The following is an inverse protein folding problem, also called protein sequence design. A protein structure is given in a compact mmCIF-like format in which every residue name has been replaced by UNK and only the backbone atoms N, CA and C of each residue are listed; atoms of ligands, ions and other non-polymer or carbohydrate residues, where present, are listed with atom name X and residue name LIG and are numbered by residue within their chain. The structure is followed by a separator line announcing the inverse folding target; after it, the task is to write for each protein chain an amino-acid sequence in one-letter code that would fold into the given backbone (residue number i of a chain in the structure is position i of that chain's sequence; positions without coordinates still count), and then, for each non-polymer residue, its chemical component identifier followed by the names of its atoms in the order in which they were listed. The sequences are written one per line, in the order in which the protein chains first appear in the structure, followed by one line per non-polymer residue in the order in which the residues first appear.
data_IF_009368920615
#
_entry.id   IF_009368920615
#
_cell.length_a   1.000
_cell.length_b   1.000
_cell.length_c   1.000
_cell.angle_alpha   90.00
_cell.angle_beta   90.00
_cell.angle_gamma   90.00
#
_symmetry.space_group_name_H-M   'P 1'
#
loop_
_entity.id
_entity.type
_entity.pdbx_description
1 polymer ?
#
# COMPACT_ATOMS: atom_id res chain seq x y z
N UNK A 1 56.66 14.47 -2.84
CA UNK A 1 56.08 12.91 -2.99
C UNK A 1 54.61 13.52 -2.29
N UNK A 2 53.60 13.49 -3.75
CA UNK A 2 52.47 13.67 -3.27
C UNK A 2 51.26 12.70 -3.27
N UNK A 3 50.61 12.64 -2.01
CA UNK A 3 49.69 11.48 -2.02
C UNK A 3 48.54 11.64 -2.36
N UNK A 4 48.33 10.87 -3.14
CA UNK A 4 47.21 10.47 -3.33
C UNK A 4 45.95 10.51 -2.25
N UNK A 5 44.85 11.49 -2.39
CA UNK A 5 44.06 10.91 -1.22
C UNK A 5 43.22 10.15 -1.96
N UNK A 6 42.61 8.81 -1.29
CA UNK A 6 41.69 8.17 -2.32
C UNK A 6 40.18 8.49 -2.07
N UNK A 7 39.71 8.19 -3.61
CA UNK A 7 38.42 9.25 -4.17
C UNK A 7 37.17 8.15 -3.13
N UNK A 8 36.74 9.00 -2.16
CA UNK A 8 35.36 8.59 -1.84
C UNK A 8 34.38 8.00 -2.94
N UNK A 9 34.71 6.99 -2.61
CA UNK A 9 33.29 6.06 -3.23
C UNK A 9 31.87 6.30 -2.92
N UNK A 10 31.62 7.47 -3.56
CA UNK A 10 30.02 7.75 -3.41
C UNK A 10 29.12 6.31 -3.61
N UNK A 11 28.11 6.39 -2.26
CA UNK A 11 27.28 5.18 -1.72
C UNK A 11 26.32 5.05 -2.79
N UNK A 12 25.73 4.78 -3.69
CA UNK A 12 25.05 4.60 -4.63
C UNK A 12 23.77 4.11 -3.79
N UNK A 13 22.98 5.53 -3.42
CA UNK A 13 21.81 4.82 -2.75
C UNK A 13 21.11 3.50 -3.42
N UNK A 14 20.59 2.42 -2.50
CA UNK A 14 20.10 0.96 -3.15
C UNK A 14 18.71 1.70 -4.08
N UNK A 15 18.59 0.96 -5.11
CA UNK A 15 17.55 0.76 -6.14
C UNK A 15 16.67 0.71 -5.38
N UNK A 16 15.47 1.97 -5.42
CA UNK A 16 14.27 1.49 -4.70
C UNK A 16 13.20 0.29 -6.18
N UNK A 17 12.71 -0.52 -5.02
CA UNK A 17 11.31 -1.11 -5.72
C UNK A 17 10.20 -0.86 -6.11
N UNK A 18 9.96 -0.35 -7.02
CA UNK A 18 9.01 -0.26 -8.28
C UNK A 18 7.34 -0.77 -8.26
N UNK A 19 6.49 -0.15 -7.71
CA UNK A 19 5.24 -0.92 -7.74
C UNK A 19 4.09 -0.22 -8.47
N UNK A 20 3.38 -0.13 -8.96
CA UNK A 20 2.48 0.99 -9.49
C UNK A 20 1.16 0.67 -9.09
N UNK A 21 0.20 1.49 -8.60
CA UNK A 21 -1.11 0.91 -8.30
C UNK A 21 -1.81 1.86 -8.53
N UNK A 22 -2.40 1.25 -9.71
CA UNK A 22 -3.63 1.22 -10.33
C UNK A 22 -5.38 1.65 -9.36
N UNK A 23 -5.35 2.69 -9.16
CA UNK A 23 -6.84 3.63 -7.99
C UNK A 23 -7.47 3.43 -8.64
N UNK A 24 -8.69 2.88 -8.51
CA UNK A 24 -10.34 2.62 -8.99
C UNK A 24 -11.31 3.28 -7.99
N UNK A 25 -11.85 4.36 -7.91
CA UNK A 25 -12.93 4.46 -7.18
C UNK A 25 -14.15 4.01 -7.43
N UNK A 26 -14.89 3.38 -6.45
CA UNK A 26 -16.58 3.40 -6.98
C UNK A 26 -17.15 4.84 -7.26
N UNK A 27 -18.23 4.50 -8.04
CA UNK A 27 -19.10 5.36 -8.76
C UNK A 27 -19.53 6.63 -8.06
N UNK A 28 -19.77 5.81 -6.69
CA UNK A 28 -20.62 6.70 -5.69
C UNK A 28 -19.25 7.73 -5.14
N UNK A 29 -18.34 7.63 -5.19
CA UNK A 29 -17.05 8.08 -4.61
C UNK A 29 -17.15 9.41 -5.44
N UNK A 30 -17.59 10.77 -5.09
CA UNK A 30 -17.79 11.73 -5.91
C UNK A 30 -16.50 12.64 -5.41
N UNK A 31 -15.44 12.69 -4.78
CA UNK A 31 -14.70 13.34 -3.68
C UNK A 31 -13.20 12.97 -3.68
N UNK A 32 -12.62 13.89 -5.04
CA UNK A 32 -11.32 14.13 -5.17
C UNK A 32 -10.47 14.77 -4.48
N UNK A 33 -10.89 15.38 -3.13
CA UNK A 33 -10.09 15.66 -2.23
C UNK A 33 -9.63 14.59 -1.52
N UNK A 34 -9.99 13.21 -1.51
CA UNK A 34 -9.51 12.42 -0.74
C UNK A 34 -8.57 11.75 -1.29
N UNK A 35 -7.83 11.57 -2.68
CA UNK A 35 -6.97 11.01 -3.08
C UNK A 35 -5.53 12.09 -3.03
N UNK A 36 -5.53 13.53 -3.50
CA UNK A 36 -4.34 13.82 -3.22
C UNK A 36 -3.67 13.56 -1.97
N UNK A 37 -4.17 13.80 -0.47
CA UNK A 37 -3.41 14.17 0.43
C UNK A 37 -3.13 13.02 0.90
N UNK A 38 -3.41 11.68 0.14
CA UNK A 38 -3.34 10.30 0.97
C UNK A 38 -2.78 9.51 0.07
N UNK A 39 -2.10 9.75 -1.07
CA UNK A 39 -1.10 9.15 -2.15
C UNK A 39 0.29 9.05 -1.18
N UNK A 40 0.36 9.95 -0.39
CA UNK A 40 1.41 10.08 0.38
C UNK A 40 1.81 9.29 1.44
N UNK A 41 0.53 8.76 2.13
CA UNK A 41 0.51 8.10 3.28
C UNK A 41 0.85 6.72 2.87
N UNK A 42 0.44 6.12 1.96
CA UNK A 42 1.14 4.68 1.92
C UNK A 42 2.43 4.88 1.18
N UNK A 43 2.81 5.74 0.59
CA UNK A 43 4.56 6.11 -0.08
C UNK A 43 5.37 6.38 1.00
N UNK A 44 4.94 6.88 2.31
CA UNK A 44 5.40 7.25 3.57
C UNK A 44 6.08 6.11 4.49
N UNK A 45 5.13 5.37 4.10
CA UNK A 45 4.70 3.92 5.22
C UNK A 45 6.24 2.77 4.26
N UNK A 46 6.22 2.51 3.03
CA UNK A 46 6.72 1.93 2.44
C UNK A 46 8.30 2.45 1.98
N UNK A 47 8.35 3.58 1.51
CA UNK A 47 9.88 4.04 1.24
C UNK A 47 10.97 3.89 2.22
N UNK A 48 10.82 3.63 3.24
CA UNK A 48 11.73 3.24 4.36
C UNK A 48 12.11 1.93 4.40
N UNK A 49 11.39 0.71 3.48
CA UNK A 49 11.62 -0.06 3.49
C UNK A 49 12.23 -0.50 1.71
N UNK A 50 12.42 0.68 1.31
CA UNK A 50 13.12 0.68 -0.55
C UNK A 50 12.09 0.20 -1.44
N UNK A 51 10.69 0.51 -0.99
CA UNK A 51 9.50 0.60 -1.98
C UNK A 51 9.12 1.89 -2.41
N UNK A 52 8.67 2.00 -3.77
CA UNK A 52 8.32 3.42 -4.02
C UNK A 52 7.11 2.96 -4.83
N UNK A 53 6.14 3.49 -4.16
CA UNK A 53 4.37 3.53 -4.89
C UNK A 53 4.63 4.78 -6.15
N UNK A 54 4.25 4.42 -7.26
CA UNK A 54 3.73 4.99 -8.30
C UNK A 54 2.01 5.09 -8.68
N UNK A 55 1.44 6.26 -8.40
CA UNK A 55 0.06 6.13 -8.59
C UNK A 55 -0.30 6.39 -10.17
N UNK A 56 0.00 5.72 -11.43
CA UNK A 56 -0.29 6.21 -12.77
C UNK A 56 -1.42 6.68 -12.98
N UNK A 57 -1.75 7.44 -14.31
CA UNK A 57 -2.90 7.79 -14.95
C UNK A 57 -3.48 6.74 -15.86
N UNK A 58 -4.62 6.26 -16.07
CA UNK A 58 -4.98 5.08 -16.50
C UNK A 58 -4.96 4.74 -17.72
N UNK A 59 -3.77 5.52 -18.52
CA UNK A 59 -3.45 5.35 -19.84
C UNK A 59 -1.67 4.89 -19.88
N UNK A 60 -1.14 5.08 -18.71
CA UNK A 60 0.35 4.79 -18.52
C UNK A 60 0.44 3.32 -18.55
N UNK A 61 1.72 3.02 -19.30
CA UNK A 61 2.03 1.32 -19.27
C UNK A 61 2.11 1.06 -18.40
N UNK A 62 1.51 -0.54 -17.90
CA UNK A 62 1.64 -1.37 -16.63
C UNK A 62 3.49 -1.70 -16.72
N UNK A 63 3.80 -1.65 -15.50
CA UNK A 63 5.09 -1.23 -14.90
C UNK A 63 4.82 -3.21 -14.61
N UNK A 64 6.40 -3.65 -14.39
CA UNK A 64 6.38 -5.21 -14.54
C UNK A 64 5.75 -5.98 -12.66
N UNK A 65 5.51 -5.00 -12.44
CA UNK A 65 4.57 -5.30 -11.05
C UNK A 65 3.81 -3.40 -10.88
N UNK A 66 2.80 -4.62 -11.24
CA UNK A 66 1.49 -3.67 -11.02
C UNK A 66 0.35 -4.28 -10.80
N UNK A 67 -0.52 -3.21 -9.66
CA UNK A 67 -1.41 -4.08 -8.96
C UNK A 67 -2.93 -2.79 -8.76
N UNK A 68 -3.93 -3.06 -9.27
CA UNK A 68 -4.96 -2.88 -9.08
C UNK A 68 -5.82 -2.55 -7.35
N UNK A 69 -6.05 -1.45 -7.17
CA UNK A 69 -6.60 -1.14 -6.09
C UNK A 69 -8.05 -0.43 -6.17
N UNK A 70 -9.08 -0.62 -5.33
CA UNK A 70 -10.56 -0.23 -5.28
C UNK A 70 -10.93 -0.15 -3.71
N UNK A 71 -11.04 1.50 -4.13
CA UNK A 71 -11.91 1.60 -2.68
C UNK A 71 -13.25 2.14 -3.07
N UNK A 72 -13.60 1.15 -2.39
CA UNK A 72 -15.32 0.13 -2.62
C UNK A 72 -16.43 0.90 -1.29
N UNK A 73 -17.29 1.24 -1.53
CA UNK A 73 -18.39 1.77 -0.45
C UNK A 73 -18.51 0.36 1.03
N UNK A 74 -18.55 -0.43 0.04
CA UNK A 74 -18.54 -2.07 0.90
C UNK A 74 -17.84 -3.13 0.03
N UNK A 75 -17.26 -3.70 1.16
CA UNK A 75 -16.83 -5.04 0.84
C UNK A 75 -17.93 -6.05 1.39
N UNK A 76 -17.69 -7.06 0.63
CA UNK A 76 -18.90 -8.48 1.22
C UNK A 76 -18.40 -8.81 2.60
N UNK A 77 -19.65 -8.60 3.39
CA UNK A 77 -19.72 -8.46 4.73
C UNK A 77 -19.58 -10.19 5.44
N UNK A 78 -18.64 -10.39 6.01
CA UNK A 78 -19.22 -11.76 6.59
C UNK A 78 -20.39 -11.77 6.70
N UNK A 79 -21.52 -12.92 6.76
CA UNK A 79 -22.67 -12.93 7.26
C UNK A 79 -23.18 -13.06 8.21
N UNK A 80 -22.48 -13.60 9.44
CA UNK A 80 -22.41 -13.43 10.66
C UNK A 80 -22.44 -12.42 11.29
N UNK A 81 -23.03 -11.97 12.47
CA UNK A 81 -23.71 -11.03 13.16
C UNK A 81 -22.69 -11.08 14.16
N UNK A 82 -21.89 -9.88 14.31
CA UNK A 82 -20.38 -9.67 15.46
C UNK A 82 -19.53 -10.32 14.87
N UNK A 83 -19.02 -10.21 13.78
CA UNK A 83 -17.75 -10.41 13.18
C UNK A 83 -17.09 -9.11 13.09
N UNK A 84 -15.88 -9.08 13.07
CA UNK A 84 -15.02 -8.02 13.11
C UNK A 84 -15.04 -7.48 11.60
N UNK A 85 -15.25 -6.48 11.91
CA UNK A 85 -15.22 -5.33 10.82
C UNK A 85 -14.00 -5.65 9.73
N UNK A 86 -14.51 -5.75 8.08
CA UNK A 86 -12.97 -6.49 7.15
C UNK A 86 -12.74 -4.80 6.62
N UNK A 87 -11.80 -4.38 6.75
CA UNK A 87 -11.59 -3.17 6.50
C UNK A 87 -10.52 -3.06 4.92
N UNK A 88 -10.10 -4.16 4.46
CA UNK A 88 -9.51 -4.41 3.28
C UNK A 88 -9.60 -6.09 2.94
N UNK A 89 -8.91 -6.17 1.64
CA UNK A 89 -8.69 -7.77 1.27
C UNK A 89 -7.90 -7.66 0.04
N UNK A 90 -6.61 -8.26 0.66
CA UNK A 90 -5.39 -8.54 -0.94
C UNK A 90 -6.22 -9.93 -0.99
N UNK A 91 -6.20 -10.51 -2.09
CA UNK A 91 -5.68 -11.81 -2.66
C UNK A 91 -4.12 -12.04 -3.26
N UNK A 92 -3.45 -12.99 -2.78
CA UNK A 92 -2.29 -13.18 -2.70
C UNK A 92 -1.92 -14.60 -3.63
N UNK A 93 -1.45 -14.35 -4.25
CA UNK A 93 -0.77 -15.22 -5.07
C UNK A 93 1.00 -15.42 -5.18
N UNK A 94 1.32 -16.54 -4.46
CA UNK A 94 2.62 -16.26 -3.99
C UNK A 94 2.96 -16.30 -5.54
N UNK A 95 3.60 -16.66 -6.59
CA UNK A 95 4.04 -16.89 -7.74
C UNK A 95 4.07 -15.60 -8.87
N UNK A 96 3.10 -14.93 -9.05
CA UNK A 96 2.67 -13.92 -9.92
C UNK A 96 2.49 -12.74 -9.13
N UNK A 97 2.36 -11.49 -10.08
CA UNK A 97 1.78 -10.37 -9.31
C UNK A 97 0.22 -10.77 -9.18
N UNK A 98 -0.32 -9.93 -8.23
CA UNK A 98 -1.78 -10.42 -7.89
C UNK A 98 -2.86 -9.71 -9.19
N UNK A 99 -3.29 -11.00 -9.81
CA UNK A 99 -4.09 -10.53 -10.56
C UNK A 99 -5.50 -10.07 -10.29
N UNK A 100 -5.98 -10.33 -8.81
CA UNK A 100 -7.36 -10.05 -8.22
C UNK A 100 -6.90 -8.37 -7.63
N UNK A 101 -8.08 -7.28 -8.15
CA UNK A 101 -7.32 -6.64 -6.69
C UNK A 101 -7.64 -6.38 -5.59
N UNK A 102 -6.95 -5.29 -4.71
CA UNK A 102 -6.66 -4.92 -3.46
C UNK A 102 -8.43 -4.34 -3.38
N UNK A 103 -9.52 -4.53 -2.49
CA UNK A 103 -10.41 -4.20 -1.84
C UNK A 103 -10.40 -3.16 -0.33
N UNK A 104 -10.53 -1.77 -0.53
CA UNK A 104 -10.62 -1.27 0.70
C UNK A 104 -12.29 -0.33 1.03
N UNK A 105 -12.66 -1.18 1.86
CA UNK A 105 -13.92 -0.93 2.47
C UNK A 105 -14.01 0.80 3.15
N UNK A 106 -14.86 1.77 2.80
CA UNK A 106 -15.02 3.09 3.04
C UNK A 106 -15.77 3.17 4.19
N UNK A 107 -17.04 2.48 4.13
CA UNK A 107 -17.93 2.02 5.14
C UNK A 107 -17.16 1.60 6.40
N UNK A 108 -16.77 0.03 6.50
CA UNK A 108 -16.19 -0.12 7.60
C UNK A 108 -15.24 0.82 8.30
N UNK A 109 -14.23 1.19 7.63
CA UNK A 109 -13.46 2.33 8.35
C UNK A 109 -13.78 3.41 8.58
N UNK A 110 -14.66 4.21 7.84
CA UNK A 110 -15.76 4.79 8.86
C UNK A 110 -16.49 4.69 9.86
N UNK A 111 -17.22 3.29 10.18
CA UNK A 111 -17.35 2.80 11.12
C UNK A 111 -16.38 2.57 12.16
N UNK A 112 -15.29 2.12 11.78
CA UNK A 112 -14.15 2.17 12.83
C UNK A 112 -13.97 2.79 13.48
N UNK A 113 -13.36 3.50 12.63
CA UNK A 113 -13.66 5.48 13.18
C UNK A 113 -14.48 6.33 13.68
N UNK A 114 -15.99 5.59 14.07
CA UNK A 114 -17.39 5.85 14.84
C UNK A 114 -17.38 7.30 13.63
N UNK A 115 -17.22 7.39 12.62
CA UNK A 115 -17.15 8.93 12.00
C UNK A 115 -18.64 8.82 11.93
N UNK A 116 -19.96 9.83 12.42
CA UNK A 116 -21.02 10.10 11.84
C UNK A 116 -21.07 10.86 10.44
N UNK A 117 -21.88 10.73 9.86
CA UNK A 117 -22.78 11.43 8.34
C UNK A 117 -22.29 12.67 8.64
N UNK A 118 -21.42 13.60 8.45
CA UNK A 118 -21.43 15.14 8.97
C UNK A 118 -21.80 15.71 7.61
N UNK A 119 -22.15 17.51 7.50
CA UNK A 119 -21.93 17.79 6.72
C UNK A 119 -20.49 17.92 6.22
N UNK A 120 -20.06 17.70 5.20
CA UNK A 120 -18.54 17.87 4.90
C UNK A 120 -18.31 19.60 4.04
N UNK A 121 -19.05 20.76 4.48
CA UNK A 121 -18.99 21.81 4.61
C UNK A 121 -18.49 22.71 5.41
N UNK A 122 -18.06 21.61 6.47
CA UNK A 122 -17.64 22.20 8.24
C UNK A 122 -16.17 22.12 8.45
N UNK A 123 -16.05 22.60 9.07
CA UNK A 123 -14.37 22.45 9.99
C UNK A 123 -14.41 21.38 10.45
N UNK A 124 -15.08 20.78 11.04
CA UNK A 124 -15.53 19.45 11.92
C UNK A 124 -15.09 18.34 10.19
N UNK A 125 -16.21 18.63 9.39
CA UNK A 125 -16.23 17.63 8.50
C UNK A 125 -15.11 17.60 7.86
N UNK A 126 -14.20 18.59 7.46
CA UNK A 126 -12.56 18.61 7.27
C UNK A 126 -11.46 17.79 7.63
N UNK A 127 -11.72 18.00 8.76
CA UNK A 127 -11.02 17.09 9.96
C UNK A 127 -11.27 15.60 9.77
N UNK A 128 -12.35 15.73 9.87
CA UNK A 128 -13.14 14.02 9.47
C UNK A 128 -12.60 13.51 8.49
N UNK A 129 -12.58 14.55 6.95
CA UNK A 129 -12.42 13.46 6.00
C UNK A 129 -10.69 13.40 5.75
N UNK A 130 -9.53 13.86 6.52
CA UNK A 130 -8.49 14.09 6.36
C UNK A 130 -8.27 12.94 7.40
N UNK A 131 -9.07 12.49 8.23
CA UNK A 131 -8.80 11.50 9.26
C UNK A 131 -9.21 9.90 8.19
N UNK A 132 -10.22 10.15 7.98
CA UNK A 132 -10.94 8.93 6.93
C UNK A 132 -9.94 8.63 5.57
N UNK A 133 -9.42 9.94 5.04
CA UNK A 133 -8.54 9.14 4.12
C UNK A 133 -7.10 9.02 4.83
N UNK A 134 -6.74 9.22 5.38
CA UNK A 134 -5.48 8.47 6.11
C UNK A 134 -5.74 7.15 6.83
N UNK A 135 -6.95 7.08 7.24
CA UNK A 135 -7.09 5.12 7.78
C UNK A 135 -7.11 4.56 6.23
N UNK A 136 -7.84 5.35 5.45
CA UNK A 136 -8.07 4.15 4.10
C UNK A 136 -6.64 3.98 3.55
N UNK A 137 -5.90 4.63 3.85
CA UNK A 137 -4.46 4.62 3.36
C UNK A 137 -3.75 3.65 4.00
N UNK A 138 -4.04 3.71 5.47
CA UNK A 138 -3.06 2.91 5.97
C UNK A 138 -3.75 1.37 6.07
N UNK A 139 -5.26 1.35 5.82
CA UNK A 139 -5.59 -0.08 5.45
C UNK A 139 -5.09 -0.04 3.86
N UNK A 140 -4.99 0.31 2.90
CA UNK A 140 -4.46 -0.15 1.74
C UNK A 140 -3.09 -0.64 1.86
N UNK A 141 -1.98 0.27 2.64
CA UNK A 141 -0.72 -0.22 3.01
C UNK A 141 -0.47 -1.08 3.72
N UNK A 142 -1.13 -1.55 4.43
CA UNK A 142 -1.77 -2.98 5.10
C UNK A 142 -1.71 -3.83 3.91
N UNK A 143 -2.65 -3.57 3.33
CA UNK A 143 -3.32 -4.61 2.22
C UNK A 143 -2.23 -4.95 0.72
N UNK A 144 -1.44 -3.97 0.56
CA UNK A 144 0.00 -4.02 -0.42
C UNK A 144 1.29 -4.50 0.35
N UNK A 145 1.15 -4.90 2.20
CA UNK A 145 1.80 -5.73 2.35
C UNK A 145 1.91 -6.90 2.42
N UNK A 146 0.13 -7.60 2.31
CA UNK A 146 0.04 -8.86 1.80
C UNK A 146 0.66 -9.53 0.45
N UNK A 147 0.09 -8.08 -0.44
CA UNK A 147 0.75 -8.50 -1.83
C UNK A 147 2.41 -8.86 -1.69
N UNK A 148 3.02 -7.73 -1.32
CA UNK A 148 4.54 -7.80 -1.46
C UNK A 148 5.42 -8.71 -0.29
N UNK A 149 4.79 -8.96 0.56
CA UNK A 149 5.20 -10.10 1.24
C UNK A 149 4.92 -11.30 1.00
N UNK A 150 3.88 -11.97 0.38
CA UNK A 150 2.94 -12.85 -0.66
C UNK A 150 2.38 -13.86 1.11
N UNK A 151 2.08 -13.12 1.92
CA UNK A 151 1.53 -14.01 2.86
C UNK A 151 -0.01 -13.53 3.40
N UNK A 152 -0.30 -14.26 4.03
CA UNK A 152 -2.18 -14.16 4.75
C UNK A 152 -1.82 -13.66 6.15
N UNK A 153 -0.69 -14.52 6.64
CA UNK A 153 -0.58 -14.03 8.12
C UNK A 153 -0.20 -12.94 8.53
N UNK A 154 -0.62 -12.63 9.96
CA UNK A 154 -0.13 -11.10 10.35
C UNK A 154 0.65 -11.20 11.22
N UNK A 155 1.32 -10.14 11.66
CA UNK A 155 2.04 -9.97 12.80
C UNK A 155 1.45 -9.31 14.28
N UNK A 156 2.05 -10.04 15.42
CA UNK A 156 1.28 -9.24 16.52
C UNK A 156 1.15 -8.41 16.88
N UNK A 157 2.08 -7.10 15.90
CA UNK A 157 2.48 -5.91 15.96
C UNK A 157 2.65 -5.36 14.99
N UNK A 158 2.67 -3.99 14.42
CA UNK A 158 3.26 -3.03 13.15
C UNK A 158 2.04 -2.58 11.94
N UNK A 159 2.53 -2.57 11.08
CA UNK A 159 1.88 -2.81 9.81
C UNK A 159 1.13 -3.46 9.21
N UNK A 160 1.71 -5.10 9.55
CA UNK A 160 1.04 -6.30 9.32
C UNK A 160 0.17 -6.57 10.73
N UNK A 161 0.27 -6.06 11.46
CA UNK A 161 -1.22 -6.42 12.68
C UNK A 161 -2.48 -6.94 12.14
N UNK A 162 -3.33 -8.04 12.52
CA UNK A 162 -4.94 -8.21 12.37
C UNK A 162 -5.82 -6.75 12.40
N UNK A 163 -5.54 -6.53 14.16
CA UNK A 163 -6.59 -5.30 13.84
C UNK A 163 -5.87 -4.41 14.08
N UNK A 164 -6.22 -2.96 13.82
CA UNK A 164 -6.47 -1.70 14.77
C UNK A 164 -7.48 -0.63 15.29
N UNK A 165 -7.07 0.02 15.91
CA UNK A 165 -7.93 1.00 16.66
C UNK A 165 -8.26 1.86 15.99
N UNK A 166 -9.48 2.76 16.33
CA UNK A 166 -9.99 3.93 15.53
C UNK A 166 -8.70 5.41 15.43
N UNK A 167 -8.13 5.28 17.28
CA UNK A 167 -7.37 6.33 17.07
C UNK A 167 -5.91 6.03 16.49
N UNK A 168 -4.95 4.91 16.41
CA UNK A 168 -4.13 4.49 15.71
C UNK A 168 -4.64 4.77 14.04
N UNK A 169 -5.42 4.45 13.87
CA UNK A 169 -5.55 4.60 11.93
C UNK A 169 -6.26 6.28 12.19
N UNK A 170 -6.24 6.87 12.79
CA UNK A 170 -6.64 8.53 12.87
C UNK A 170 -5.56 9.20 12.63
N UNK A 171 -4.89 9.14 14.07
CA UNK A 171 -3.86 9.68 14.23
C UNK A 171 -2.39 10.21 13.60
N UNK A 172 -1.77 11.36 13.39
CA UNK A 172 -0.98 11.95 12.76
C UNK A 172 0.33 11.12 12.27
N UNK A 173 0.56 10.57 13.49
CA UNK A 173 1.94 9.44 13.14
C UNK A 173 1.87 8.24 12.80
N UNK A 174 3.29 7.83 12.76
CA UNK A 174 3.18 6.24 12.03
C UNK A 174 3.61 4.94 12.33
N UNK A 175 3.69 5.29 14.17
CA UNK A 175 4.47 4.85 14.73
C UNK A 175 4.10 3.25 14.63
N UNK A 176 2.91 3.11 14.72
CA UNK A 176 2.15 1.72 14.70
C UNK A 176 2.13 1.19 13.42
N UNK A 177 2.46 1.95 12.21
CA UNK A 177 2.78 1.36 10.92
C UNK A 177 4.22 1.30 10.31
N UNK A 178 4.80 0.55 10.87
CA UNK A 178 5.71 0.02 10.75
C UNK A 178 6.03 -1.61 10.48
N UNK A 179 6.99 -2.09 10.06
CA UNK A 179 7.30 -3.46 9.56
C UNK A 179 7.84 -4.10 10.91
N UNK A 180 7.82 -4.93 11.23
CA UNK A 180 8.45 -5.74 11.76
C UNK A 180 9.93 -6.23 11.67
N UNK A 181 10.96 -6.50 12.01
CA UNK A 181 12.37 -6.67 11.46
C UNK A 181 12.08 -8.23 10.54
N UNK A 182 11.40 -9.09 11.24
CA UNK A 182 10.79 -10.40 10.49
C UNK A 182 9.97 -10.28 9.22
N UNK A 183 9.13 -9.67 9.18
CA UNK A 183 8.24 -8.85 7.93
C UNK A 183 9.43 -7.97 7.08
N UNK A 184 9.95 -6.73 7.77
CA UNK A 184 10.99 -6.44 6.79
C UNK A 184 12.36 -7.42 6.04
N UNK A 185 13.06 -8.23 6.80
CA UNK A 185 13.67 -9.32 6.25
C UNK A 185 13.01 -9.94 4.98
N UNK A 186 11.71 -10.88 5.17
CA UNK A 186 10.54 -10.76 4.39
C UNK A 186 10.56 -10.81 2.69
N UNK A 187 10.66 -9.32 3.27
CA UNK A 187 10.24 -8.00 2.04
C UNK A 187 11.72 -8.01 1.60
N UNK A 188 12.98 -7.69 1.93
CA UNK A 188 13.97 -7.82 1.59
C UNK A 188 14.20 -9.27 0.80
N UNK A 189 14.25 -9.95 1.33
CA UNK A 189 14.41 -11.21 0.00
C UNK A 189 13.50 -11.76 -1.00
N UNK A 190 12.18 -10.69 -0.97
CA UNK A 190 11.08 -10.85 -2.21
C UNK A 190 11.41 -10.23 -2.90
N UNK A 191 11.98 -8.83 -2.45
CA UNK A 191 12.20 -7.99 -3.67
C UNK A 191 13.40 -8.38 -4.61
N UNK A 192 13.97 -9.26 -3.94
CA UNK A 192 15.23 -9.92 -4.72
C UNK A 192 15.08 -10.78 -5.16
N UNK A 193 14.16 -11.75 -5.16
CA UNK A 193 13.51 -12.40 -6.22
C UNK A 193 13.03 -11.64 -7.09
N UNK A 194 12.01 -10.93 -7.45
CA UNK A 194 10.85 -10.39 -7.76
C UNK A 194 11.53 -9.72 -9.07
N UNK A 195 13.17 -8.66 -8.55
CA UNK A 195 13.66 -8.65 -9.21
C UNK A 195 14.36 -9.40 -10.33
N UNK A 196 14.81 -10.49 -9.65
CA UNK A 196 15.56 -11.91 -10.98
C UNK A 196 14.47 -12.19 -11.61
N UNK A 197 13.09 -12.26 -11.09
CA UNK A 197 12.15 -12.43 -12.02
C UNK A 197 12.32 -11.73 -13.35
N UNK A 198 11.74 -9.94 -13.50
CA UNK A 198 11.90 -9.70 -14.17
C UNK A 198 12.68 -9.32 -15.02
N UNK A 199 14.09 -9.50 -14.37
CA UNK A 199 15.52 -9.45 -15.36
C UNK A 199 15.68 -10.31 -16.53
N UNK A 200 14.67 -11.93 -15.88
CA UNK A 200 14.68 -12.84 -16.62
C UNK A 200 13.71 -12.95 -18.13
N UNK A 201 12.69 -12.05 -17.72
CA UNK A 201 11.25 -12.00 -18.35
C UNK A 201 11.95 -10.99 -19.50
N UNK A 202 12.68 -9.97 -18.84
CA UNK A 202 12.99 -8.71 -20.33
C UNK A 202 14.29 -9.22 -21.10
N UNK A 203 14.74 -10.56 -21.29
CA UNK A 203 15.63 -11.04 -21.66
C UNK A 203 15.41 -11.72 -22.56
N UNK A 204 14.10 -12.38 -22.36
CA UNK A 204 13.17 -13.49 -23.22
C UNK A 204 12.72 -12.53 -24.12
N UNK A 205 12.40 -11.68 -23.89
CA UNK A 205 11.34 -10.55 -24.91
C UNK A 205 12.27 -9.98 -26.37
N UNK A 206 13.74 -9.30 -25.68
CA UNK A 206 14.15 -9.14 -26.79
C UNK A 206 15.17 -10.27 -27.70
N UNK A 207 14.88 -11.27 -27.41
CA UNK A 207 15.09 -12.44 -28.23
C UNK A 207 14.19 -13.40 -29.25
N UNK A 208 12.91 -12.93 -28.95
CA UNK A 208 11.93 -13.21 -29.77
C UNK A 208 11.69 -12.34 -31.50
N UNK A 209 11.96 -10.90 -30.92
CA UNK A 209 12.17 -9.86 -32.01
C UNK A 209 13.37 -9.79 -32.77
N UNK A 210 14.64 -10.81 -32.51
CA UNK A 210 15.60 -10.63 -34.15
C UNK A 210 15.05 -12.29 -35.11
#
# INVERSE_FOLDING_TARGET
MLGVLPSARVATEPALFDIQIHLQLDQSITRKVLIADVQDEAERIWRPYGVRITWPESKSPAEPFSVTAILAWEIERSGVLGSPLILGRAFIDPMEPPRRPIRVSIDATEQTLALRPHSWTSIAGRVHERELARALWRVLAHEIGHVLLAVRSHDQTGLMREAYTADELARPDRLPFVLTANSAGRLRSRIERLRALIAIGSTECERTEE
#
